data_IF_376390064370
#
_entry.id   IF_376390064370
#
_cell.length_a   1.000
_cell.length_b   1.000
_cell.length_c   1.000
_cell.angle_alpha   90.00
_cell.angle_beta   90.00
_cell.angle_gamma   90.00
#
_symmetry.space_group_name_H-M   'P 1'
#
loop_
_entity.id
_entity.type
_entity.pdbx_description
1 polymer ?
#
# COMPACT_ATOMS: atom_id res chain seq x y z
N UNK A 1 24.27 -7.00 6.97
CA UNK A 1 23.19 -6.98 7.21
C UNK A 1 22.80 -5.45 6.19
N UNK A 2 21.55 -6.13 5.13
CA UNK A 2 21.59 -5.05 4.46
C UNK A 2 20.52 -4.48 4.98
N UNK A 3 20.29 -3.12 5.49
CA UNK A 3 19.55 -1.80 6.04
C UNK A 3 18.86 -1.57 4.62
N UNK A 4 18.76 -1.94 3.43
CA UNK A 4 18.46 -1.81 2.17
C UNK A 4 17.76 -2.28 1.51
N UNK A 5 16.89 -2.77 1.75
CA UNK A 5 16.02 -3.83 1.08
C UNK A 5 14.44 -3.51 0.79
N UNK A 6 13.42 -3.38 1.85
CA UNK A 6 12.06 -2.66 1.61
C UNK A 6 11.98 -1.45 1.88
N UNK A 7 13.39 -0.13 2.12
CA UNK A 7 13.13 1.42 2.44
C UNK A 7 13.01 1.58 0.65
N UNK A 8 14.25 0.87 -0.12
CA UNK A 8 14.66 1.44 -1.23
C UNK A 8 13.42 0.69 -2.19
N UNK A 9 12.80 -0.07 -2.20
CA UNK A 9 11.75 -0.64 -2.68
C UNK A 9 10.27 0.35 -2.07
N UNK A 10 10.05 0.89 -1.02
CA UNK A 10 9.26 2.00 -0.31
C UNK A 10 9.90 3.04 -1.27
N UNK A 11 11.25 3.71 -1.37
CA UNK A 11 11.89 4.62 -2.16
C UNK A 11 11.41 4.94 -3.91
N UNK A 12 11.84 3.48 -4.19
CA UNK A 12 11.55 3.36 -5.67
C UNK A 12 9.95 3.15 -6.24
N UNK A 13 9.27 3.11 -5.34
CA UNK A 13 7.62 3.64 -5.51
C UNK A 13 7.21 4.66 -5.49
N UNK A 14 7.69 5.28 -4.38
CA UNK A 14 7.67 6.88 -4.58
C UNK A 14 8.03 7.16 -5.53
N UNK A 15 9.09 7.11 -5.96
CA UNK A 15 9.79 8.08 -7.24
C UNK A 15 9.17 7.67 -8.62
N UNK A 16 8.56 6.33 -8.86
CA UNK A 16 8.15 5.33 -9.96
C UNK A 16 8.82 4.98 -10.87
N UNK A 17 10.06 4.74 -10.22
CA UNK A 17 11.03 3.69 -10.48
C UNK A 17 10.43 2.37 -10.58
N UNK A 18 10.14 1.54 -11.82
CA UNK A 18 9.76 0.46 -12.17
C UNK A 18 10.54 -0.20 -12.21
N UNK A 19 12.12 -0.25 -12.82
CA UNK A 19 13.14 -0.86 -12.61
C UNK A 19 13.54 -1.36 -11.41
N UNK A 20 14.03 -0.11 -10.35
CA UNK A 20 14.14 -0.42 -9.03
C UNK A 20 13.08 -1.35 -8.63
N UNK A 21 11.83 -0.98 -8.44
CA UNK A 21 10.70 -1.94 -7.56
C UNK A 21 10.63 -3.48 -8.41
N UNK A 22 11.39 -3.94 -9.80
CA UNK A 22 10.89 -4.99 -10.18
C UNK A 22 12.35 -5.58 -9.72
N UNK A 23 13.49 -5.28 -9.65
CA UNK A 23 14.26 -5.77 -8.66
C UNK A 23 14.42 -5.78 -7.55
N UNK A 24 13.97 -5.02 -6.39
CA UNK A 24 13.21 -5.19 -5.35
C UNK A 24 12.73 -6.88 -5.00
N UNK A 25 11.64 -6.65 -5.91
CA UNK A 25 10.48 -8.06 -5.84
C UNK A 25 11.17 -9.23 -6.28
N UNK A 26 12.07 -8.82 -7.45
CA UNK A 26 12.84 -10.17 -7.96
C UNK A 26 14.10 -10.55 -6.41
N UNK A 27 14.50 -9.70 -5.76
CA UNK A 27 15.55 -10.39 -5.01
C UNK A 27 14.36 -10.80 -3.45
N UNK A 28 13.11 -10.84 -3.44
CA UNK A 28 12.01 -11.44 -2.66
C UNK A 28 11.79 -10.62 -1.41
N UNK A 29 12.14 -9.28 -1.70
CA UNK A 29 11.49 -7.95 -1.11
C UNK A 29 10.02 -8.00 -0.72
N UNK A 30 9.61 -8.18 0.56
CA UNK A 30 7.47 -8.01 0.79
C UNK A 30 7.33 -7.05 -0.05
N UNK A 31 6.32 -6.50 -0.47
CA UNK A 31 5.63 -5.27 -1.03
C UNK A 31 4.64 -4.91 0.19
N UNK A 32 4.38 -5.82 0.77
CA UNK A 32 3.58 -5.47 2.10
C UNK A 32 3.96 -4.77 3.06
N UNK A 33 5.65 -4.34 2.78
CA UNK A 33 6.31 -3.58 3.86
C UNK A 33 5.70 -2.40 4.34
N UNK A 34 5.42 -2.54 5.74
CA UNK A 34 4.72 -0.74 5.85
C UNK A 34 5.86 0.12 6.72
N UNK A 35 5.84 0.83 5.94
CA UNK A 35 7.20 1.84 6.54
C UNK A 35 6.89 2.68 7.84
N UNK A 36 7.48 1.92 8.68
CA UNK A 36 7.73 2.00 10.20
C UNK A 36 7.47 3.78 10.68
N UNK A 37 8.06 5.09 10.00
CA UNK A 37 7.75 6.13 10.45
C UNK A 37 6.71 7.38 9.75
N UNK A 38 6.40 6.51 8.26
CA UNK A 38 5.68 7.04 7.51
C UNK A 38 4.46 6.09 7.06
N UNK A 39 4.63 4.91 7.99
CA UNK A 39 3.12 3.81 8.16
C UNK A 39 2.09 3.75 7.20
N UNK A 40 2.77 3.98 5.51
CA UNK A 40 2.87 3.64 4.14
C UNK A 40 3.35 2.63 3.46
N UNK A 41 2.72 1.74 2.73
CA UNK A 41 3.00 0.51 2.04
C UNK A 41 3.00 1.17 0.49
N UNK A 42 4.37 0.55 -0.20
CA UNK A 42 4.80 1.04 -1.52
C UNK A 42 3.58 1.08 -2.50
N UNK A 43 2.33 0.47 -2.52
CA UNK A 43 1.21 -0.06 -3.14
C UNK A 43 0.52 1.63 -2.95
N UNK A 44 0.42 1.76 -1.78
CA UNK A 44 -0.29 2.93 -1.14
C UNK A 44 0.43 4.53 -1.97
N UNK A 45 1.74 4.33 -1.49
CA UNK A 45 2.87 5.39 -2.47
C UNK A 45 2.47 5.59 -3.87
N UNK A 46 2.80 4.81 -4.56
CA UNK A 46 2.46 4.63 -6.04
C UNK A 46 1.32 5.34 -6.30
N UNK A 47 -0.06 4.82 -5.76
CA UNK A 47 -1.16 5.38 -6.15
C UNK A 47 -1.30 6.87 -6.14
N UNK A 48 -0.97 7.27 -4.93
CA UNK A 48 -0.82 8.97 -4.12
C UNK A 48 -0.05 9.70 -5.38
N UNK A 49 0.98 8.62 -5.69
CA UNK A 49 2.10 9.95 -6.73
C UNK A 49 1.49 9.69 -8.27
N UNK A 50 0.68 8.37 -8.25
CA UNK A 50 -0.13 8.10 -10.23
C UNK A 50 0.60 7.57 -10.60
N UNK A 51 1.87 6.38 -10.12
CA UNK A 51 2.94 5.45 -10.82
C UNK A 51 1.66 4.18 -10.71
N UNK A 52 1.39 4.42 -11.92
CA UNK A 52 -0.23 3.72 -12.47
C UNK A 52 0.63 2.11 -12.65
N UNK A 53 2.04 2.07 -13.53
CA UNK A 53 2.52 0.96 -13.78
C UNK A 53 3.32 0.73 -12.26
N UNK A 54 3.81 0.81 -11.45
CA UNK A 54 4.60 1.03 -10.56
C UNK A 54 2.99 -0.43 -9.77
N UNK A 55 2.20 0.50 -9.92
CA UNK A 55 1.04 0.03 -8.59
C UNK A 55 0.35 -1.11 -8.76
N UNK A 56 0.68 -1.66 -10.45
CA UNK A 56 0.10 -2.80 -11.19
C UNK A 56 1.06 -4.04 -10.85
N UNK A 57 2.67 -3.65 -10.93
CA UNK A 57 3.56 -4.84 -10.54
C UNK A 57 3.62 -5.23 -9.13
N UNK A 58 3.38 -3.88 -8.36
CA UNK A 58 3.17 -4.45 -6.39
C UNK A 58 2.13 -5.25 -6.63
N UNK A 59 0.65 -5.01 -7.03
CA UNK A 59 -0.32 -6.31 -6.90
C UNK A 59 0.19 -7.32 -7.62
N UNK A 60 0.82 -7.25 -8.63
CA UNK A 60 0.96 -8.63 -9.42
C UNK A 60 2.10 -9.25 -8.44
N UNK A 61 2.61 -8.87 -7.85
CA UNK A 61 3.60 -9.74 -7.01
C UNK A 61 3.06 -9.88 -5.18
N UNK A 62 1.87 -9.78 -5.24
CA UNK A 62 1.21 -10.65 -4.01
C UNK A 62 1.16 -8.99 -2.82
N UNK A 63 1.18 -7.40 -3.25
CA UNK A 63 0.50 -6.91 -2.59
C UNK A 63 -1.15 -6.61 -2.25
N UNK A 64 -1.11 -6.65 -1.15
CA UNK A 64 -2.27 -6.70 -0.06
C UNK A 64 -3.58 -5.98 -0.63
N UNK A 65 -4.45 -5.65 -1.08
CA UNK A 65 -5.14 -4.67 -1.48
C UNK A 65 -5.98 -4.03 -0.17
N UNK A 66 -5.66 -4.63 0.55
CA UNK A 66 -6.43 -4.32 2.05
C UNK A 66 -5.62 -3.24 2.71
N UNK A 67 -4.04 -3.74 2.93
CA UNK A 67 -3.26 -2.80 4.11
C UNK A 67 -3.67 -1.39 3.71
N UNK A 68 -4.37 -0.77 4.76
CA UNK A 68 -4.12 0.56 5.04
C UNK A 68 -3.19 1.37 5.76
N UNK A 69 -2.87 2.78 5.01
CA UNK A 69 -1.86 3.41 5.02
C UNK A 69 -2.14 4.36 6.57
N UNK A 70 -1.68 4.07 7.16
CA UNK A 70 -1.97 5.28 8.52
C UNK A 70 -2.07 6.64 8.59
N UNK A 71 -0.80 6.93 8.04
CA UNK A 71 -0.52 8.47 7.79
C UNK A 71 -1.45 9.36 6.94
N UNK A 72 -2.68 8.35 6.02
CA UNK A 72 -3.34 9.31 5.69
C UNK A 72 -4.79 8.57 5.46
N UNK A 73 -5.07 7.35 6.41
CA UNK A 73 -5.98 6.66 6.60
C UNK A 73 -6.36 5.77 5.66
N UNK A 74 -5.77 5.76 4.64
CA UNK A 74 -6.41 5.45 2.99
C UNK A 74 -6.50 3.57 2.86
N UNK A 75 -7.40 3.51 2.25
CA UNK A 75 -6.66 1.63 1.86
C UNK A 75 -5.90 2.14 0.38
N UNK A 76 -5.38 1.41 -0.21
CA UNK A 76 -5.40 1.14 -1.60
C UNK A 76 -6.34 1.18 -2.54
N UNK A 77 -7.29 0.97 -2.45
CA UNK A 77 -8.98 1.38 -2.87
C UNK A 77 -9.51 2.46 -2.94
N UNK A 78 -9.66 3.29 -1.45
CA UNK A 78 -9.33 4.72 -1.35
C UNK A 78 -8.62 5.41 -2.14
N UNK A 79 -7.13 5.18 -1.66
CA UNK A 79 -6.37 5.98 -3.06
C UNK A 79 -6.54 6.23 -4.06
N UNK A 80 -6.90 4.85 -4.58
CA UNK A 80 -7.22 5.32 -6.12
C UNK A 80 -8.40 6.21 -6.76
N UNK A 81 -9.20 5.92 -5.70
CA UNK A 81 -10.36 6.43 -6.26
C UNK A 81 -10.19 8.02 -5.66
N UNK A 82 -9.42 8.22 -4.50
CA UNK A 82 -9.26 9.43 -4.19
C UNK A 82 -8.47 10.20 -5.40
N UNK A 83 -7.74 9.72 -6.20
CA UNK A 83 -6.69 10.35 -6.93
C UNK A 83 -6.84 10.16 -8.35
N UNK A 84 -8.56 9.58 -9.05
CA UNK A 84 -8.74 9.33 -9.67
C UNK A 84 -8.35 8.42 -10.66
N UNK A 85 -7.71 7.10 -9.89
CA UNK A 85 -7.15 5.75 -10.65
C UNK A 85 -8.09 4.77 -10.99
N UNK A 86 -8.88 5.11 -11.97
CA UNK A 86 -10.34 4.01 -12.30
C UNK A 86 -9.89 2.92 -13.02
N UNK A 87 -8.44 2.98 -13.31
CA UNK A 87 -8.17 1.55 -13.88
C UNK A 87 -8.04 0.76 -12.94
N UNK A 88 -6.59 1.29 -12.02
CA UNK A 88 -6.60 0.41 -10.96
C UNK A 88 -7.06 0.37 -9.73
N UNK A 89 -8.56 1.14 -9.79
CA UNK A 89 -9.57 0.86 -8.79
C UNK A 89 -10.14 -0.48 -9.03
N UNK A 90 -10.82 -0.93 -10.47
CA UNK A 90 -11.34 -1.53 -10.95
C UNK A 90 -10.09 -3.28 -10.61
N UNK A 91 -8.71 -2.76 -10.99
CA UNK A 91 -8.13 -4.12 -11.04
C UNK A 91 -8.25 -4.19 -8.89
N UNK A 92 -8.12 -3.22 -8.44
CA UNK A 92 -8.47 -3.44 -6.85
C UNK A 92 -9.13 -4.23 -6.38
N UNK A 93 -10.28 -3.98 -6.99
CA UNK A 93 -11.80 -4.52 -6.59
C UNK A 93 -11.53 -6.21 -7.04
N UNK A 94 -11.13 -6.13 -8.59
CA UNK A 94 -10.75 -7.53 -8.74
C UNK A 94 -10.00 -8.18 -7.81
N UNK A 95 -9.00 -7.76 -7.14
CA UNK A 95 -8.06 -8.44 -6.15
C UNK A 95 -8.79 -9.04 -5.16
N UNK A 96 -9.90 -8.42 -4.93
CA UNK A 96 -10.70 -8.34 -3.86
C UNK A 96 -10.93 -7.17 -2.65
N UNK A 97 -10.56 -6.05 -3.29
CA UNK A 97 -10.76 -4.81 -1.84
C UNK A 97 -11.83 -4.70 -1.49
N UNK A 98 -11.85 -3.92 -0.96
CA UNK A 98 -13.57 -3.93 0.00
C UNK A 98 -13.73 -2.43 0.28
N UNK A 99 -14.40 -1.61 -0.22
CA UNK A 99 -14.75 -0.23 0.42
C UNK A 99 -14.56 0.08 2.01
N UNK A 100 -15.01 -1.03 2.77
CA UNK A 100 -14.75 -1.06 4.13
C UNK A 100 -13.22 -1.12 4.35
N UNK A 101 -12.63 0.22 5.05
CA UNK A 101 -11.22 0.14 5.35
C UNK A 101 -11.53 -0.79 6.98
N UNK A 102 -10.28 -1.40 7.05
CA UNK A 102 -10.38 -2.09 8.43
C UNK A 102 -10.10 -0.82 9.54
N UNK A 103 -10.80 -0.31 10.66
CA UNK A 103 -10.63 0.54 11.38
C UNK A 103 -8.66 0.18 11.97
N UNK A 104 -8.38 1.59 12.27
CA UNK A 104 -7.10 1.87 12.94
C UNK A 104 -6.71 0.46 13.90
N UNK A 105 -5.76 0.25 14.27
CA UNK A 105 -5.35 -1.01 14.98
C UNK A 105 -5.78 -0.44 16.75
N UNK A 106 -5.58 0.98 16.90
CA UNK A 106 -6.40 1.67 18.43
C UNK A 106 -7.62 1.86 18.78
N UNK A 107 -8.56 1.41 17.47
CA UNK A 107 -9.94 1.57 17.42
C UNK A 107 -10.19 0.41 18.56
N UNK A 108 -9.68 -0.97 18.54
CA UNK A 108 -9.66 -1.98 19.12
C UNK A 108 -9.99 -1.47 20.46
N UNK A 109 -9.15 -0.40 20.85
CA UNK A 109 -8.74 -0.10 22.24
C UNK A 109 -9.88 0.83 22.85
N UNK A 110 -10.77 1.70 21.88
CA UNK A 110 -11.66 2.37 21.88
C UNK A 110 -13.10 1.81 22.36
N UNK A 111 -13.08 0.83 21.15
CA UNK A 111 -14.43 -0.09 21.45
C UNK A 111 -14.66 -0.71 22.01
N UNK A 112 -13.74 -1.38 23.45
CA UNK A 112 -13.52 -1.87 24.57
C UNK A 112 -14.09 -1.24 25.89
N UNK A 113 -13.84 0.33 25.90
CA UNK A 113 -14.50 1.31 26.95
C UNK A 113 -16.28 1.73 26.83
N UNK A 114 -17.15 0.94 25.93
CA UNK A 114 -18.27 0.84 26.16
C UNK A 114 -18.90 -0.19 26.63
N UNK A 115 -18.63 -1.24 27.43
CA UNK A 115 -19.18 -1.76 28.81
C UNK A 115 -18.41 -1.22 30.06
N UNK A 116 -19.23 -0.35 30.36
CA UNK A 116 -19.66 -0.21 31.61
C UNK A 116 -20.97 0.19 31.86
#
# INVERSE_FOLDING_TARGET
>A
MSAGDWKDLYGAALEGDLARVRYHLAAGVDPNYQHPEVMCTPLVASLIHGHDAVAQLLLDHGADPHLRSDFDGLTPLQAAKKHGRSALMRLLLERGAREEARPPFWHRWLAATHLI
#
